data_IF_726719772877
#
_entry.id   IF_726719772877
#
_cell.length_a   1.000
_cell.length_b   1.000
_cell.length_c   1.000
_cell.angle_alpha   90.00
_cell.angle_beta   90.00
_cell.angle_gamma   90.00
#
_symmetry.space_group_name_H-M   'P 1'
#
loop_
_entity.id
_entity.type
_entity.pdbx_description
1 polymer ?
#
# COMPACT_ATOMS: atom_id res chain seq x y z
N UNK A 1 -33.34 -58.81 -16.45
CA UNK A 1 -34.41 -58.31 -15.96
C UNK A 1 -33.68 -57.64 -14.98
N UNK A 2 -33.24 -56.12 -14.57
CA UNK A 2 -32.56 -55.83 -13.85
C UNK A 2 -34.20 -55.27 -12.84
N UNK A 3 -33.43 -55.40 -11.87
CA UNK A 3 -34.42 -55.33 -10.64
C UNK A 3 -34.34 -53.95 -9.49
N UNK A 4 -35.34 -52.84 -10.66
CA UNK A 4 -35.41 -51.86 -9.90
C UNK A 4 -35.48 -51.17 -9.10
N UNK A 5 -34.63 -50.97 -7.97
CA UNK A 5 -34.67 -51.03 -6.38
C UNK A 5 -35.89 -49.68 -6.34
N UNK A 6 -36.93 -49.67 -5.46
CA UNK A 6 -37.49 -48.76 -4.86
C UNK A 6 -36.70 -48.21 -3.86
N UNK A 7 -37.07 -46.72 -3.85
CA UNK A 7 -36.77 -46.19 -2.48
C UNK A 7 -38.10 -46.37 -1.34
N UNK A 8 -38.14 -46.73 0.02
CA UNK A 8 -38.89 -47.51 0.65
C UNK A 8 -39.59 -46.27 1.35
N UNK A 9 -39.10 -45.18 1.10
CA UNK A 9 -39.92 -43.88 1.99
C UNK A 9 -40.80 -43.08 0.95
N UNK A 10 -40.46 -42.60 -0.56
CA UNK A 10 -40.88 -41.98 -1.65
C UNK A 10 -41.44 -43.32 -2.18
N UNK A 11 -41.36 -44.52 -2.11
CA UNK A 11 -41.54 -45.50 -3.15
C UNK A 11 -41.33 -45.46 -5.29
N UNK A 12 -40.45 -44.11 -5.57
CA UNK A 12 -39.86 -44.26 -6.82
C UNK A 12 -39.15 -45.02 -6.71
N UNK A 13 -38.38 -45.31 -8.31
CA UNK A 13 -37.42 -46.64 -8.53
C UNK A 13 -36.22 -45.37 -8.31
N UNK A 14 -35.44 -45.38 -7.95
CA UNK A 14 -33.80 -45.85 -8.02
C UNK A 14 -33.16 -45.31 -9.16
N UNK A 15 -32.51 -44.72 -9.65
CA UNK A 15 -31.68 -44.76 -10.91
C UNK A 15 -30.55 -45.49 -11.34
N UNK A 16 -30.23 -46.46 -10.31
CA UNK A 16 -28.96 -47.28 -9.69
C UNK A 16 -27.65 -46.83 -9.27
N UNK A 17 -28.14 -45.18 -9.52
CA UNK A 17 -26.78 -44.94 -8.92
C UNK A 17 -26.58 -44.22 -7.32
N UNK A 18 -25.30 -44.75 -6.80
CA UNK A 18 -24.87 -44.80 -5.41
C UNK A 18 -23.89 -43.64 -5.21
N UNK A 19 -24.53 -42.61 -4.28
CA UNK A 19 -23.35 -41.31 -4.23
C UNK A 19 -22.82 -41.62 -2.68
N UNK A 20 -21.76 -42.97 -2.35
CA UNK A 20 -21.64 -43.12 -0.63
C UNK A 20 -22.78 -43.38 -0.15
N UNK A 21 -23.99 -43.91 -0.70
CA UNK A 21 -25.00 -44.26 0.48
C UNK A 21 -26.51 -43.49 0.10
N UNK A 22 -25.91 -42.57 -0.73
CA UNK A 22 -27.13 -41.72 -1.22
C UNK A 22 -27.78 -41.80 -2.44
N UNK A 23 -28.62 -42.22 -2.76
CA UNK A 23 -29.40 -43.06 -4.02
C UNK A 23 -30.26 -41.88 -5.08
N UNK A 24 -29.89 -42.15 -5.95
CA UNK A 24 -30.87 -41.23 -6.85
C UNK A 24 -32.18 -41.27 -7.11
N UNK A 25 -33.55 -40.66 -6.84
CA UNK A 25 -34.80 -41.87 -7.49
C UNK A 25 -35.05 -41.14 -8.89
N UNK A 26 -35.14 -41.94 -9.30
CA UNK A 26 -36.28 -42.00 -10.95
C UNK A 26 -37.17 -41.05 -10.82
N UNK A 27 -37.02 -39.63 -10.37
CA UNK A 27 -38.86 -39.42 -10.29
C UNK A 27 -38.73 -38.17 -11.92
N UNK A 28 -39.73 -37.92 -12.09
CA UNK A 28 -39.58 -37.02 -12.85
C UNK A 28 -39.91 -35.68 -12.60
N UNK A 29 -39.31 -34.55 -13.62
CA UNK A 29 -38.32 -33.77 -12.89
C UNK A 29 -40.12 -32.53 -12.71
N UNK A 30 -39.55 -31.83 -11.67
CA UNK A 30 -41.01 -31.06 -11.21
C UNK A 30 -41.20 -29.78 -12.31
N UNK A 31 -42.68 -29.83 -11.93
CA UNK A 31 -43.08 -28.84 -13.52
C UNK A 31 -42.14 -27.03 -13.49
N UNK A 32 -42.19 -26.60 -11.54
CA UNK A 32 -41.89 -25.64 -11.75
C UNK A 32 -40.31 -25.39 -11.82
N UNK A 33 -39.53 -26.58 -11.78
CA UNK A 33 -38.15 -26.57 -12.31
C UNK A 33 -37.83 -26.54 -14.33
N UNK A 34 -38.66 -27.54 -14.93
CA UNK A 34 -39.24 -26.99 -16.39
C UNK A 34 -39.37 -25.73 -16.54
N UNK A 35 -40.25 -25.02 -16.02
CA UNK A 35 -40.92 -23.60 -16.22
C UNK A 35 -39.63 -22.92 -16.06
N UNK A 36 -39.22 -22.81 -14.67
CA UNK A 36 -38.39 -22.10 -14.73
C UNK A 36 -37.00 -21.78 -15.58
N UNK A 37 -36.77 -22.70 -15.88
CA UNK A 37 -35.83 -23.43 -17.18
C UNK A 37 -36.47 -22.38 -18.00
N UNK A 38 -37.20 -22.81 -19.09
CA UNK A 38 -37.87 -22.24 -20.11
C UNK A 38 -37.81 -20.52 -19.75
N UNK A 39 -38.33 -19.99 -18.53
CA UNK A 39 -38.28 -18.39 -18.36
C UNK A 39 -36.47 -18.05 -18.99
N UNK A 40 -35.76 -18.85 -18.24
CA UNK A 40 -34.70 -18.25 -17.88
C UNK A 40 -33.56 -18.06 -18.95
N UNK A 41 -34.10 -19.63 -20.07
CA UNK A 41 -33.85 -19.75 -21.66
C UNK A 41 -33.99 -18.52 -22.63
N UNK A 42 -35.71 -18.46 -22.58
CA UNK A 42 -36.35 -16.84 -23.13
C UNK A 42 -35.46 -15.47 -23.16
N UNK A 43 -35.51 -15.92 -21.78
CA UNK A 43 -34.56 -14.21 -20.86
C UNK A 43 -33.07 -14.50 -21.07
N UNK A 44 -32.52 -15.34 -21.28
CA UNK A 44 -31.38 -15.24 -21.64
C UNK A 44 -31.04 -15.21 -23.37
N UNK A 45 -31.84 -15.40 -24.16
CA UNK A 45 -31.83 -15.45 -25.75
C UNK A 45 -32.44 -13.89 -25.77
N UNK A 46 -33.13 -13.15 -25.41
CA UNK A 46 -33.95 -11.80 -25.06
C UNK A 46 -32.29 -11.07 -24.86
N UNK A 47 -31.96 -11.60 -23.92
CA UNK A 47 -30.84 -10.68 -23.52
C UNK A 47 -29.55 -10.68 -24.78
N UNK A 48 -29.52 -11.68 -25.04
CA UNK A 48 -28.05 -11.70 -25.99
C UNK A 48 -28.62 -10.96 -27.53
N UNK A 49 -29.86 -11.23 -27.38
CA UNK A 49 -30.54 -10.01 -28.72
C UNK A 49 -30.42 -8.58 -28.43
N UNK A 50 -30.19 -8.26 -26.92
CA UNK A 50 -30.12 -6.59 -26.89
C UNK A 50 -29.40 -6.19 -26.43
N UNK A 51 -28.40 -6.84 -25.38
CA UNK A 51 -27.09 -6.65 -25.10
C UNK A 51 -25.61 -6.54 -25.63
N UNK A 52 -24.72 -6.51 -25.70
CA UNK A 52 -23.28 -6.82 -26.04
C UNK A 52 -23.23 -8.49 -25.03
N UNK A 53 -23.30 -9.17 -25.51
CA UNK A 53 -22.76 -10.58 -25.31
C UNK A 53 -21.63 -11.80 -26.15
N UNK A 54 -21.69 -11.26 -27.32
CA UNK A 54 -20.77 -11.75 -27.91
C UNK A 54 -19.56 -11.74 -28.99
N UNK A 55 -18.30 -12.75 -28.15
CA UNK A 55 -17.17 -11.78 -28.52
C UNK A 55 -16.74 -12.20 -30.09
N UNK A 56 -16.09 -10.97 -30.60
CA UNK A 56 -15.93 -11.09 -32.02
C UNK A 56 -14.27 -11.00 -32.40
N UNK A 57 -13.63 -11.57 -31.17
CA UNK A 57 -11.90 -11.64 -31.29
C UNK A 57 -11.69 -10.30 -30.32
N UNK A 58 -11.35 -8.91 -30.57
CA UNK A 58 -11.07 -7.72 -30.25
C UNK A 58 -12.30 -6.96 -29.75
N UNK A 59 -13.10 -7.68 -30.00
CA UNK A 59 -14.55 -6.78 -29.81
C UNK A 59 -15.98 -7.81 -29.59
N UNK A 60 -16.97 -7.30 -29.37
CA UNK A 60 -18.00 -7.72 -29.35
C UNK A 60 -19.42 -7.28 -29.60
N UNK A 61 -20.70 -8.21 -29.77
CA UNK A 61 -22.24 -8.07 -30.44
C UNK A 61 -22.45 -6.13 -29.89
N UNK A 62 -22.91 -4.92 -29.93
CA UNK A 62 -23.16 -4.46 -29.36
C UNK A 62 -24.53 -4.10 -28.79
N UNK A 63 -25.45 -5.55 -29.69
CA UNK A 63 -26.99 -5.67 -29.43
C UNK A 63 -27.77 -4.28 -29.89
N UNK A 64 -28.67 -4.59 -30.02
CA UNK A 64 -30.18 -4.01 -30.19
C UNK A 64 -30.15 -2.26 -29.62
N UNK A 65 -29.28 -2.66 -28.22
CA UNK A 65 -29.80 -1.35 -27.20
C UNK A 65 -28.47 -1.03 -27.54
N UNK A 66 -27.40 -1.42 -28.55
CA UNK A 66 -26.21 -0.35 -28.57
C UNK A 66 -24.88 -0.03 -27.43
N UNK A 67 -25.87 -0.78 -26.29
CA UNK A 67 -24.36 -0.45 -25.05
C UNK A 67 -23.03 -0.76 -25.18
N UNK A 68 -22.25 0.33 -24.86
CA UNK A 68 -21.13 0.18 -24.86
C UNK A 68 -20.53 0.17 -23.26
N UNK A 69 -20.12 -0.32 -22.86
CA UNK A 69 -19.60 -0.71 -21.32
C UNK A 69 -18.34 0.54 -21.13
N UNK A 70 -17.34 0.20 -22.73
CA UNK A 70 -16.21 1.32 -22.46
C UNK A 70 -16.13 2.45 -22.47
N UNK A 71 -17.56 2.86 -23.57
CA UNK A 71 -17.44 4.66 -24.10
C UNK A 71 -18.52 5.11 -22.70
N UNK A 72 -19.55 3.81 -21.61
CA UNK A 72 -20.17 4.60 -20.74
C UNK A 72 -18.55 5.00 -19.36
N UNK A 73 -17.92 3.92 -19.24
CA UNK A 73 -16.83 4.28 -18.28
C UNK A 73 -16.35 5.51 -18.65
N UNK A 74 -15.96 5.73 -19.98
CA UNK A 74 -15.23 6.85 -20.57
C UNK A 74 -15.90 8.07 -19.88
N UNK A 75 -17.28 7.86 -20.74
CA UNK A 75 -18.11 9.80 -20.47
C UNK A 75 -18.23 9.49 -18.73
N UNK A 76 -18.01 8.70 -18.06
CA UNK A 76 -18.30 8.83 -16.35
C UNK A 76 -17.20 9.38 -15.93
N UNK A 77 -15.47 8.76 -16.64
CA UNK A 77 -14.32 9.66 -16.53
C UNK A 77 -13.93 10.97 -16.40
N UNK A 78 -13.94 11.12 -17.82
CA UNK A 78 -14.67 12.40 -18.66
C UNK A 78 -15.73 13.27 -17.73
N UNK A 79 -16.60 13.21 -17.06
CA UNK A 79 -17.41 13.96 -16.65
C UNK A 79 -16.68 14.32 -15.07
N UNK A 80 -16.43 13.09 -14.44
CA UNK A 80 -15.27 13.18 -13.36
C UNK A 80 -14.64 14.23 -13.06
N UNK A 81 -13.72 13.87 -13.76
CA UNK A 81 -12.68 14.83 -14.45
C UNK A 81 -12.96 16.03 -14.67
N UNK A 82 -13.58 16.55 -15.87
CA UNK A 82 -13.65 18.03 -15.48
C UNK A 82 -15.14 18.65 -14.31
N UNK A 83 -15.47 17.94 -13.63
CA UNK A 83 -16.42 18.20 -12.21
C UNK A 83 -14.80 18.82 -11.61
N UNK A 84 -13.98 18.03 -11.44
CA UNK A 84 -12.53 18.39 -10.97
C UNK A 84 -11.63 19.28 -11.44
N UNK A 85 -11.83 19.39 -12.44
CA UNK A 85 -10.90 20.13 -13.01
C UNK A 85 -10.27 21.60 -12.32
N UNK A 86 -11.26 22.26 -11.63
CA UNK A 86 -11.34 23.61 -11.36
C UNK A 86 -10.30 23.52 -9.91
N UNK A 87 -10.55 23.09 -8.72
CA UNK A 87 -9.90 22.92 -7.75
C UNK A 87 -8.71 22.23 -7.84
N UNK A 88 -8.74 20.90 -8.49
CA UNK A 88 -7.70 20.32 -8.99
C UNK A 88 -6.57 21.19 -9.92
N UNK A 89 -6.65 22.41 -10.43
CA UNK A 89 -5.81 23.34 -10.69
C UNK A 89 -5.56 24.21 -9.73
N UNK A 90 -6.23 24.66 -8.97
CA UNK A 90 -5.99 25.26 -7.71
C UNK A 90 -4.29 24.56 -7.00
N UNK A 91 -4.73 23.00 -6.69
CA UNK A 91 -3.93 22.29 -5.81
C UNK A 91 -2.56 22.34 -6.77
N UNK A 92 -2.57 22.32 -7.82
CA UNK A 92 -1.35 22.27 -8.92
C UNK A 92 -0.09 23.67 -9.00
N UNK A 93 -1.16 24.96 -8.49
CA UNK A 93 -0.61 26.24 -8.90
C UNK A 93 -0.44 26.82 -7.28
N UNK A 94 -1.39 26.33 -6.61
CA UNK A 94 -1.42 27.20 -5.27
C UNK A 94 0.09 27.10 -4.33
N UNK A 95 0.66 27.83 -3.46
CA UNK A 95 1.41 27.63 -2.55
C UNK A 95 0.69 26.53 -1.46
N UNK A 96 1.61 25.87 -0.72
CA UNK A 96 1.05 24.85 0.25
C UNK A 96 -0.15 25.80 1.34
N UNK A 97 0.59 26.86 1.85
CA UNK A 97 0.51 27.65 3.13
C UNK A 97 -1.03 28.08 2.65
N UNK A 98 -1.34 29.13 1.54
CA UNK A 98 -2.66 29.28 0.35
C UNK A 98 -3.52 27.90 0.53
N UNK A 99 -2.94 26.62 0.50
CA UNK A 99 -3.98 25.72 0.18
C UNK A 99 -4.60 25.23 1.26
N UNK A 100 -3.35 24.98 2.98
CA UNK A 100 -4.35 25.29 3.84
C UNK A 100 -4.91 25.73 4.47
N UNK A 101 -5.09 27.07 3.97
CA UNK A 101 -5.70 28.16 4.36
C UNK A 101 -7.32 28.40 4.04
N UNK A 102 -7.89 27.13 2.80
CA UNK A 102 -8.69 27.01 1.88
C UNK A 102 -9.50 25.74 3.16
N UNK A 103 -10.15 25.48 4.12
CA UNK A 103 -10.57 24.62 4.33
C UNK A 103 -11.73 23.75 3.67
N UNK A 104 -12.41 24.26 3.13
CA UNK A 104 -13.19 23.62 1.85
C UNK A 104 -12.59 22.89 0.86
N UNK A 105 -11.61 23.42 0.31
CA UNK A 105 -10.01 22.67 -0.45
C UNK A 105 -9.42 21.66 0.14
N UNK A 106 -9.24 21.84 1.37
CA UNK A 106 -8.27 20.77 1.86
C UNK A 106 -9.39 19.42 2.49
N UNK A 107 -11.09 19.62 2.60
CA UNK A 107 -11.68 19.06 2.98
C UNK A 107 -11.87 17.57 1.45
N UNK A 108 -11.90 18.58 0.48
CA UNK A 108 -12.10 17.89 -0.95
C UNK A 108 -10.80 17.19 -1.13
N UNK A 109 -9.47 17.62 -0.96
CA UNK A 109 -8.35 17.15 -1.48
C UNK A 109 -8.02 16.06 -0.32
N UNK A 110 -7.84 16.02 0.64
CA UNK A 110 -8.24 14.76 1.95
C UNK A 110 -9.29 13.72 1.83
N UNK A 111 -10.09 13.99 1.24
CA UNK A 111 -11.18 12.79 1.11
C UNK A 111 -10.90 12.55 -0.24
N UNK A 112 -10.75 12.83 -1.23
CA UNK A 112 -10.03 12.40 -2.38
C UNK A 112 -8.18 11.44 -2.47
N UNK A 113 -7.51 12.54 -1.56
CA UNK A 113 -6.05 11.56 -1.36
C UNK A 113 -6.18 9.98 -0.59
N UNK A 114 -7.08 9.96 0.37
CA UNK A 114 -7.32 8.63 1.25
C UNK A 114 -7.71 7.33 0.29
N UNK A 115 -8.14 7.49 -0.92
CA UNK A 115 -8.89 6.32 -1.74
C UNK A 115 -7.72 6.56 -2.72
N UNK A 116 -7.05 7.18 -2.90
CA UNK A 116 -5.55 7.46 -3.84
C UNK A 116 -4.82 6.43 -2.62
N UNK A 117 -4.16 6.52 -1.52
CA UNK A 117 -2.86 6.28 -0.57
C UNK A 117 -3.03 5.07 -0.35
N UNK A 118 -4.81 4.41 -0.23
CA UNK A 118 -5.33 2.79 -0.17
C UNK A 118 -5.27 2.24 -1.66
N UNK A 119 -5.18 2.80 -2.92
CA UNK A 119 -4.69 2.37 -4.07
C UNK A 119 -3.10 1.97 -4.31
N UNK A 120 -2.10 3.13 -3.90
CA UNK A 120 -0.79 3.02 -4.31
C UNK A 120 -0.01 3.14 -3.30
N UNK A 121 -0.19 3.67 -2.12
CA UNK A 121 0.84 3.55 -1.01
C UNK A 121 0.60 2.49 0.15
N UNK A 122 -0.55 2.31 0.38
CA UNK A 122 -1.01 1.30 1.69
C UNK A 122 -0.61 -0.21 1.83
N UNK A 123 -0.35 -0.42 0.27
CA UNK A 123 0.25 -1.56 0.03
C UNK A 123 1.84 -1.70 0.75
N UNK A 124 2.76 -0.90 0.98
CA UNK A 124 4.23 -0.66 1.49
C UNK A 124 3.52 -0.08 3.46
N UNK A 125 3.12 1.33 2.81
CA UNK A 125 2.89 2.08 4.29
C UNK A 125 1.74 1.40 5.58
N UNK A 126 1.10 0.73 4.77
CA UNK A 126 -0.16 0.06 5.80
C UNK A 126 -1.17 0.70 5.73
N UNK A 127 -2.58 0.40 6.18
CA UNK A 127 -3.91 0.89 6.14
C UNK A 127 -3.38 2.62 6.82
N UNK A 128 -4.23 3.64 6.76
CA UNK A 128 -3.62 4.92 7.56
C UNK A 128 -2.08 5.47 7.92
N UNK A 129 -1.30 4.92 6.77
CA UNK A 129 -0.02 5.28 6.98
C UNK A 129 1.06 4.94 8.16
N UNK A 130 0.40 3.34 8.93
CA UNK A 130 0.39 2.74 9.95
C UNK A 130 1.73 2.11 9.95
N UNK A 131 2.89 2.21 8.78
CA UNK A 131 3.93 1.31 8.43
C UNK A 131 3.78 -0.32 8.22
N UNK A 132 4.51 -1.17 8.26
CA UNK A 132 5.10 -2.04 8.36
C UNK A 132 6.57 -2.61 8.40
N UNK A 133 6.81 -4.21 8.56
CA UNK A 133 8.11 -4.77 8.68
C UNK A 133 8.94 -4.21 7.44
N UNK A 134 10.23 -3.30 7.36
CA UNK A 134 10.89 -2.42 6.62
C UNK A 134 10.00 -1.58 5.59
N UNK A 135 8.82 -0.84 6.28
CA UNK A 135 8.51 0.29 5.41
C UNK A 135 7.76 1.31 6.82
N UNK A 136 8.62 2.33 6.69
CA UNK A 136 8.85 3.74 7.47
C UNK A 136 6.53 3.86 8.05
N UNK A 137 6.11 4.22 9.08
CA UNK A 137 5.44 4.60 9.29
C UNK A 137 4.94 6.33 8.80
N UNK A 138 3.91 6.86 8.42
CA UNK A 138 3.41 8.38 8.51
C UNK A 138 2.44 9.06 9.00
N UNK A 139 2.53 8.31 10.01
CA UNK A 139 1.38 8.66 10.79
C UNK A 139 1.51 9.23 12.08
N UNK A 140 3.32 8.87 12.94
CA UNK A 140 3.80 9.00 14.12
C UNK A 140 4.63 10.18 14.07
N UNK A 141 4.68 11.20 12.67
CA UNK A 141 5.52 12.49 13.05
C UNK A 141 6.79 12.39 12.91
N UNK A 142 7.47 11.06 12.58
CA UNK A 142 8.72 10.73 12.96
C UNK A 142 9.34 11.03 11.25
N UNK A 143 10.25 11.67 10.77
CA UNK A 143 10.64 11.90 9.09
C UNK A 143 12.18 11.78 9.31
N UNK A 144 12.85 11.05 8.19
CA UNK A 144 13.97 10.45 7.83
C UNK A 144 14.41 11.95 6.69
N UNK A 145 13.59 12.35 6.20
CA UNK A 145 13.85 13.65 4.93
C UNK A 145 13.32 14.65 4.93
N UNK A 146 12.46 15.02 6.07
CA UNK A 146 11.53 16.08 6.41
C UNK A 146 9.91 15.58 6.14
N UNK A 147 9.04 16.72 6.95
CA UNK A 147 7.97 16.39 7.54
C UNK A 147 6.88 17.25 6.80
N UNK A 148 7.30 18.40 6.13
CA UNK A 148 6.76 19.22 5.25
C UNK A 148 5.76 18.93 3.92
N UNK A 149 4.57 19.54 3.86
CA UNK A 149 4.25 18.80 2.57
C UNK A 149 5.16 19.81 1.23
N UNK A 150 5.84 20.22 1.42
CA UNK A 150 7.03 20.50 -0.07
C UNK A 150 8.14 19.36 0.26
N UNK A 151 8.25 18.77 1.18
CA UNK A 151 9.60 17.70 1.41
C UNK A 151 8.59 16.23 0.93
N UNK A 152 7.55 16.34 1.77
CA UNK A 152 6.99 14.98 1.47
C UNK A 152 6.25 15.06 0.01
N UNK A 153 6.29 16.11 -1.01
CA UNK A 153 6.38 16.32 -1.94
C UNK A 153 7.39 16.06 -3.08
N UNK A 154 8.50 16.59 -2.51
CA UNK A 154 10.09 16.35 -3.20
C UNK A 154 10.38 14.58 -2.92
N UNK A 155 9.79 13.64 -2.02
CA UNK A 155 9.91 12.20 -1.76
C UNK A 155 8.82 11.80 -2.57
N UNK A 156 7.89 11.92 -2.86
CA UNK A 156 6.62 11.29 -3.63
C UNK A 156 7.29 11.57 -5.08
N UNK A 157 7.99 13.06 -5.75
CA UNK A 157 8.08 12.86 -7.38
C UNK A 157 9.38 12.23 -7.20
N UNK A 158 10.81 11.80 -6.49
CA UNK A 158 11.43 11.56 -6.87
C UNK A 158 12.22 10.16 -6.02
N UNK A 159 11.02 10.40 -5.20
CA UNK A 159 11.70 8.84 -4.60
C UNK A 159 12.54 8.77 -3.68
N UNK A 160 13.54 7.35 -3.05
CA UNK A 160 14.23 6.95 -2.52
C UNK A 160 14.49 5.79 -3.25
N UNK A 161 16.56 6.05 -3.29
CA UNK A 161 16.72 4.63 -4.35
C UNK A 161 16.07 4.13 -5.55
N UNK A 162 15.53 5.17 -6.24
CA UNK A 162 14.42 4.70 -7.55
C UNK A 162 15.28 4.96 -8.56
N UNK A 163 15.10 4.85 -9.80
CA UNK A 163 15.78 5.21 -10.80
C UNK A 163 15.71 6.93 -11.75
N UNK A 164 14.98 7.58 -10.95
CA UNK A 164 14.79 8.44 -11.12
C UNK A 164 16.25 9.75 -10.96
N UNK A 165 16.67 10.47 -11.84
CA UNK A 165 18.04 10.90 -11.47
C UNK A 165 18.12 11.90 -10.86
N UNK A 166 16.79 12.97 -10.20
CA UNK A 166 16.82 13.39 -8.88
C UNK A 166 16.59 12.82 -7.09
N UNK A 167 16.70 11.45 -7.37
CA UNK A 167 16.02 10.28 -6.42
C UNK A 167 16.68 10.84 -4.94
N UNK A 168 16.39 10.72 -3.94
CA UNK A 168 16.88 10.80 -2.70
C UNK A 168 17.85 9.52 -2.50
N UNK A 169 19.12 9.34 -2.49
CA UNK A 169 19.81 8.61 -1.87
C UNK A 169 19.94 8.17 -0.49
N UNK A 170 19.87 7.13 0.14
CA UNK A 170 20.25 6.30 1.57
C UNK A 170 20.29 4.99 1.25
N UNK A 171 21.78 4.80 2.00
CA UNK A 171 21.86 3.27 2.50
C UNK A 171 22.97 3.33 3.16
N UNK A 172 22.83 2.51 4.24
CA UNK A 172 23.43 1.83 5.28
C UNK A 172 24.75 1.14 4.95
N UNK A 173 25.73 1.16 5.08
CA UNK A 173 26.53 -0.03 4.86
C UNK A 173 26.48 -1.17 5.31
N UNK A 174 26.81 -2.36 4.63
CA UNK A 174 27.00 -4.09 5.35
C UNK A 174 28.06 -3.91 5.57
N UNK A 175 28.84 -3.54 7.21
CA UNK A 175 29.88 -3.28 8.09
C UNK A 175 30.27 -4.61 8.08
N UNK A 176 29.23 -5.81 8.21
CA UNK A 176 29.76 -7.09 8.32
C UNK A 176 30.59 -7.61 7.45
N UNK A 177 29.07 -8.18 6.57
CA UNK A 177 29.25 -8.56 5.38
C UNK A 177 30.44 -7.33 3.69
N UNK A 178 30.79 -7.16 4.06
CA UNK A 178 31.76 -6.06 2.96
C UNK A 178 33.15 -5.95 3.91
N UNK A 179 33.29 -6.81 5.02
CA UNK A 179 34.38 -6.50 6.12
C UNK A 179 35.05 -5.16 6.29
N UNK A 180 34.49 -4.10 6.59
CA UNK A 180 34.44 -2.86 7.18
C UNK A 180 34.65 -2.98 8.92
N UNK A 181 33.88 -4.07 9.37
CA UNK A 181 34.04 -4.00 10.81
C UNK A 181 34.16 -5.91 11.19
N UNK A 182 35.03 -5.67 12.06
CA UNK A 182 35.32 -7.18 12.54
C UNK A 182 34.13 -7.78 13.54
N UNK A 183 33.54 -8.82 13.41
CA UNK A 183 32.96 -9.18 14.40
C UNK A 183 32.67 -8.93 15.44
N UNK A 184 33.65 -9.34 16.59
CA UNK A 184 33.85 -8.53 17.61
C UNK A 184 33.13 -7.31 18.48
N UNK A 185 33.64 -5.91 17.24
CA UNK A 185 33.02 -4.84 17.06
C UNK A 185 31.82 -4.48 16.82
N UNK A 186 31.18 -5.13 15.87
CA UNK A 186 29.61 -5.40 15.26
C UNK A 186 29.03 -5.45 16.63
N UNK A 187 29.01 -7.01 17.51
CA UNK A 187 28.39 -7.45 19.13
C UNK A 187 28.73 -5.85 19.98
N UNK A 188 29.85 -5.17 19.76
CA UNK A 188 29.81 -3.78 20.90
C UNK A 188 28.74 -3.23 20.57
N UNK A 189 29.30 -2.34 19.63
CA UNK A 189 28.02 -1.85 18.42
C UNK A 189 26.63 -2.33 18.84
N UNK A 190 26.28 -3.24 18.64
CA UNK A 190 24.90 -3.99 18.63
C UNK A 190 24.44 -3.42 20.41
N UNK A 191 25.13 -4.18 21.14
CA UNK A 191 24.70 -3.59 22.46
C UNK A 191 24.97 -2.18 22.50
N UNK A 192 25.72 -1.40 22.00
CA UNK A 192 25.32 0.00 22.21
C UNK A 192 24.59 1.15 21.69
N UNK A 193 24.33 0.18 20.25
CA UNK A 193 22.67 0.73 19.95
C UNK A 193 21.39 0.37 20.94
N UNK A 194 21.48 -0.51 21.54
CA UNK A 194 20.25 -0.95 21.90
C UNK A 194 20.64 -0.18 23.25
N UNK A 195 21.51 -0.11 23.57
CA UNK A 195 21.70 1.30 24.90
C UNK A 195 21.18 2.95 24.25
N UNK A 196 21.58 2.98 23.52
CA UNK A 196 21.28 4.47 22.93
C UNK A 196 19.62 4.43 22.76
N UNK A 197 18.49 3.55 22.48
CA UNK A 197 17.05 3.72 22.11
C UNK A 197 16.39 3.08 23.84
N UNK A 198 17.49 2.65 25.09
CA UNK A 198 17.24 2.74 26.20
C UNK A 198 17.13 4.10 27.16
N UNK A 199 17.58 5.17 25.92
CA UNK A 199 17.52 7.03 26.54
C UNK A 199 19.26 6.75 27.51
N UNK A 200 20.06 6.05 27.02
CA UNK A 200 21.47 6.03 27.25
C UNK A 200 22.06 7.72 26.41
N UNK A 201 22.39 8.70 27.13
CA UNK A 201 23.32 9.84 26.22
C UNK A 201 24.16 9.35 25.56
N UNK A 202 24.59 9.43 24.39
CA UNK A 202 26.04 9.70 23.74
C UNK A 202 26.42 10.74 24.30
N UNK A 203 27.52 9.59 25.14
CA UNK A 203 29.07 10.74 25.73
C UNK A 203 29.52 9.90 26.71
N UNK A 204 29.26 8.57 26.41
CA UNK A 204 30.61 7.22 26.59
C UNK A 204 31.39 7.81 26.43
N UNK A 205 32.19 7.51 27.12
CA UNK A 205 34.38 7.54 26.29
C UNK A 205 34.31 5.52 26.10
N UNK A 206 33.01 4.76 26.21
CA UNK A 206 33.67 3.45 26.24
C UNK A 206 34.11 3.55 24.53
N UNK A 207 34.74 2.05 24.48
CA UNK A 207 35.38 1.69 23.42
C UNK A 207 34.17 1.45 22.24
N UNK A 208 32.84 1.58 22.51
CA UNK A 208 31.60 1.17 21.52
C UNK A 208 31.10 2.29 21.14
N UNK A 209 31.38 3.60 22.21
CA UNK A 209 31.10 5.22 22.01
C UNK A 209 31.98 5.68 20.60
N UNK A 210 32.97 5.30 20.80
CA UNK A 210 34.34 5.72 19.83
C UNK A 210 33.97 4.98 18.54
N UNK A 211 33.63 3.89 18.38
CA UNK A 211 33.66 3.04 17.37
C UNK A 211 32.20 3.72 16.64
N UNK A 212 30.89 3.77 17.42
CA UNK A 212 30.24 4.69 17.17
C UNK A 212 30.43 5.81 16.36
N UNK A 213 31.07 7.34 16.77
CA UNK A 213 32.08 8.34 16.58
C UNK A 213 32.60 8.18 15.32
N UNK A 214 33.37 6.89 14.83
CA UNK A 214 34.11 7.12 14.25
C UNK A 214 33.01 6.35 12.78
N UNK A 215 32.14 6.03 13.41
CA UNK A 215 31.77 4.87 11.97
C UNK A 215 30.55 4.86 11.32
N UNK A 216 29.19 5.65 12.68
CA UNK A 216 28.21 6.25 12.27
C UNK A 216 27.60 7.19 12.07
N UNK A 217 28.41 7.97 13.47
CA UNK A 217 28.17 9.11 13.26
C UNK A 217 27.83 10.36 12.25
N UNK A 218 28.33 10.21 11.10
CA UNK A 218 28.80 10.72 9.76
C UNK A 218 27.57 10.64 9.29
N UNK A 219 26.30 9.45 9.55
CA UNK A 219 24.74 9.79 9.16
C UNK A 219 23.35 10.15 10.01
N UNK A 220 24.05 9.15 11.27
CA UNK A 220 23.24 9.31 12.71
C UNK A 220 23.17 10.01 13.34
N UNK A 221 23.72 11.26 13.38
CA UNK A 221 24.81 12.62 14.01
C UNK A 221 25.34 11.75 15.35
N UNK A 222 26.24 12.46 15.95
CA UNK A 222 27.15 12.65 16.81
C UNK A 222 25.98 12.73 18.46
N UNK A 223 24.82 12.75 17.87
CA UNK A 223 23.99 12.30 19.42
C UNK A 223 22.78 11.08 18.66
N UNK A 224 23.19 10.53 17.89
CA UNK A 224 22.11 9.58 17.47
C UNK A 224 21.31 9.67 17.06
N UNK A 225 20.36 10.80 16.26
CA UNK A 225 19.28 11.40 16.68
C UNK A 225 18.68 11.48 14.68
N UNK A 226 19.75 10.60 14.04
CA UNK A 226 19.55 11.33 12.54
C UNK A 226 20.27 12.37 12.27
N UNK A 227 21.04 12.68 11.03
CA UNK A 227 21.59 14.29 10.28
C UNK A 227 20.14 13.89 8.85
N UNK A 228 19.82 15.59 8.98
CA UNK A 228 18.97 15.84 8.31
C UNK A 228 19.56 15.52 6.72
N UNK A 229 18.97 15.09 5.63
CA UNK A 229 19.10 14.90 4.20
C UNK A 229 19.84 13.53 4.07
N UNK A 230 20.09 12.68 5.32
CA UNK A 230 21.16 11.46 4.76
C UNK A 230 20.00 10.33 4.96
N UNK A 231 18.81 10.38 5.21
CA UNK A 231 17.73 9.47 5.51
C UNK A 231 17.98 8.51 6.84
N UNK A 232 18.92 8.94 7.43
CA UNK A 232 19.52 7.76 8.73
C UNK A 232 18.33 8.18 9.63
N UNK A 233 17.61 6.82 10.63
CA UNK A 233 16.76 7.78 11.30
C UNK A 233 17.55 7.72 12.19
N UNK A 234 16.64 8.34 13.74
CA UNK A 234 16.88 8.68 14.80
C UNK A 234 17.00 7.34 15.79
N UNK A 235 18.15 6.72 16.48
CA UNK A 235 18.65 5.54 17.05
C UNK A 235 18.39 5.58 18.55
N UNK A 236 18.00 7.34 19.24
CA UNK A 236 17.65 7.14 20.69
C UNK A 236 16.14 7.36 21.10
N UNK A 237 15.05 6.55 19.41
CA UNK A 237 13.44 6.45 20.01
C UNK A 237 13.16 5.72 19.36
N UNK A 238 11.59 4.89 19.99
CA UNK A 238 11.14 3.79 20.22
C UNK A 238 10.59 3.45 18.38
N UNK A 239 11.45 4.28 17.65
CA UNK A 239 10.33 4.20 16.04
C UNK A 239 11.35 3.66 15.29
N UNK A 240 11.48 2.06 15.30
CA UNK A 240 12.33 1.13 14.22
C UNK A 240 11.48 0.83 12.79
N UNK A 241 12.33 1.24 12.13
CA UNK A 241 11.80 0.45 10.40
C UNK A 241 11.86 -0.35 10.50
N UNK A 242 12.98 -1.92 10.60
CA UNK A 242 13.52 -3.09 10.63
C UNK A 242 13.35 -3.71 12.36
N UNK A 243 13.42 -2.92 13.10
CA UNK A 243 12.99 -3.57 14.42
C UNK A 243 14.07 -3.48 15.30
N UNK A 244 14.23 -3.34 16.55
CA UNK A 244 15.04 -2.50 17.81
C UNK A 244 15.94 -3.40 18.34
N UNK A 245 14.99 -4.70 18.29
CA UNK A 245 16.06 -5.84 19.06
C UNK A 245 17.36 -5.98 18.65
N UNK A 246 18.06 -7.10 19.39
CA UNK A 246 19.47 -7.12 19.18
C UNK A 246 20.02 -8.04 18.17
N UNK A 247 18.73 -8.77 17.76
CA UNK A 247 19.33 -9.44 16.41
C UNK A 247 18.98 -8.90 15.50
N UNK A 248 17.86 -7.96 15.32
CA UNK A 248 17.59 -7.11 14.01
C UNK A 248 18.69 -6.06 13.82
N UNK A 249 19.19 -5.69 15.11
CA UNK A 249 20.26 -4.55 14.53
C UNK A 249 21.67 -5.18 14.37
N UNK A 250 21.66 -6.42 14.97
CA UNK A 250 23.43 -7.16 14.61
C UNK A 250 22.95 -7.64 13.39
N UNK A 251 21.58 -7.69 12.46
CA UNK A 251 21.34 -8.30 11.37
C UNK A 251 21.67 -7.21 10.15
N UNK A 252 20.80 -5.90 10.65
CA UNK A 252 21.31 -4.80 9.97
C UNK A 252 22.68 -3.63 10.01
N UNK A 253 23.45 -4.26 10.89
CA UNK A 253 25.25 -4.48 10.58
C UNK A 253 25.52 -4.67 10.21
N UNK A 254 25.26 -5.95 9.62
CA UNK A 254 26.08 -7.69 9.34
C UNK A 254 25.72 -7.01 7.79
N UNK A 255 24.64 -6.90 7.30
CA UNK A 255 24.02 -6.88 5.81
C UNK A 255 23.84 -5.34 5.30
N UNK A 256 23.58 -4.47 5.90
CA UNK A 256 23.01 -3.11 5.75
C UNK A 256 21.81 -3.26 5.60
N UNK A 257 21.18 -1.93 5.10
CA UNK A 257 19.98 -1.44 4.37
C UNK A 257 20.15 -0.61 3.72
N UNK A 258 19.44 -0.89 2.64
CA UNK A 258 18.99 -0.29 1.37
C UNK A 258 17.19 -0.03 0.93
N UNK A 259 16.72 0.75 1.31
CA UNK A 259 14.97 0.49 1.14
C UNK A 259 14.96 1.61 -0.07
N UNK A 260 13.94 1.07 -1.17
CA UNK A 260 13.05 1.87 -2.27
C UNK A 260 12.27 2.25 -1.96
N UNK A 261 12.20 3.51 -1.98
CA UNK A 261 10.88 4.21 -2.51
C UNK A 261 10.08 4.52 -3.94
N UNK A 262 9.37 4.09 -4.67
CA UNK A 262 9.72 4.34 -6.28
C UNK A 262 9.51 5.52 -6.66
N UNK A 263 9.27 6.75 -7.56
CA UNK A 263 9.11 7.57 -8.24
C UNK A 263 8.12 7.96 -8.25
N UNK A 264 6.96 9.01 -8.10
CA UNK A 264 5.60 9.35 -8.47
C UNK A 264 5.41 9.93 -9.82
N UNK A 265 6.46 10.98 -9.93
CA UNK A 265 6.24 11.54 -11.22
C UNK A 265 5.92 10.81 -12.12
N UNK A 266 4.88 11.61 -12.83
CA UNK A 266 4.40 10.70 -14.28
C UNK A 266 3.98 9.54 -14.11
N UNK A 267 3.64 9.23 -12.80
CA UNK A 267 2.73 7.90 -12.42
C UNK A 267 1.63 8.73 -11.76
N UNK A 268 1.71 9.76 -11.11
CA UNK A 268 0.60 10.71 -10.65
C UNK A 268 0.63 12.05 -10.94
N UNK A 269 -0.99 12.63 -11.32
CA UNK A 269 -0.29 13.63 -11.57
C UNK A 269 -0.13 14.99 -10.55
N UNK A 270 -0.03 16.34 -11.70
CA UNK A 270 1.05 17.37 -10.37
C UNK A 270 -0.08 17.39 -9.54
N UNK A 271 -1.29 17.89 -9.39
CA UNK A 271 -2.29 17.94 -8.31
C UNK A 271 -2.56 16.89 -7.35
N UNK A 272 -2.00 15.77 -7.85
CA UNK A 272 -2.16 14.48 -7.13
C UNK A 272 -1.37 14.35 -6.22
N UNK A 273 0.23 14.41 -7.01
CA UNK A 273 1.24 14.30 -5.63
C UNK A 273 1.17 15.38 -4.78
N UNK A 274 0.89 16.67 -4.65
CA UNK A 274 0.51 18.13 -4.31
C UNK A 274 -0.69 17.92 -2.94
N UNK A 275 -1.42 16.81 -3.19
CA UNK A 275 -2.85 16.60 -2.60
C UNK A 275 -2.24 15.35 -1.77
N UNK A 276 -1.59 14.38 -2.20
CA UNK A 276 -1.12 13.25 -1.42
C UNK A 276 0.05 13.92 -0.28
N UNK A 277 0.45 14.76 -0.94
CA UNK A 277 1.98 15.24 0.53
C UNK A 277 0.94 15.80 1.46
N UNK A 278 0.00 16.73 1.19
CA UNK A 278 -0.98 17.29 1.90
C UNK A 278 -1.64 16.03 3.02
N UNK A 279 -1.93 15.35 2.54
CA UNK A 279 -2.78 13.80 2.85
C UNK A 279 -1.78 13.12 3.77
N UNK A 280 -0.37 13.30 3.44
CA UNK A 280 0.59 11.98 4.56
C UNK A 280 0.92 13.46 5.38
N UNK A 281 0.81 14.45 5.48
CA UNK A 281 1.37 15.67 6.50
C UNK A 281 0.38 15.49 7.82
N UNK A 282 -0.97 15.75 6.95
CA UNK A 282 -2.46 15.40 7.58
C UNK A 282 -2.43 13.82 8.64
N UNK A 283 -1.59 13.17 8.10
CA UNK A 283 -1.76 11.48 8.88
C UNK A 283 -0.52 11.79 9.79
N UNK A 284 0.37 12.53 10.03
CA UNK A 284 1.47 12.57 11.04
C UNK A 284 0.66 13.44 12.06
N UNK A 285 -0.13 14.56 11.83
CA UNK A 285 -0.76 15.70 12.65
C UNK A 285 -1.89 14.90 13.46
N UNK A 286 -2.36 13.96 12.70
CA UNK A 286 -4.08 13.20 13.57
C UNK A 286 -2.65 12.23 14.62
N UNK A 287 -2.01 11.64 14.24
CA UNK A 287 -1.10 10.19 14.67
C UNK A 287 -0.55 11.14 16.10
N UNK A 288 0.01 12.52 15.99
CA UNK A 288 0.57 13.07 17.07
C UNK A 288 -0.54 13.58 18.53
N UNK A 289 -1.66 13.96 17.40
CA UNK A 289 -2.82 14.05 18.79
C UNK A 289 -3.07 12.77 19.49
N UNK A 290 -3.21 11.53 18.39
CA UNK A 290 -4.20 10.45 19.50
C UNK A 290 -2.82 9.79 20.44
N UNK A 291 -1.52 10.79 20.71
CA UNK A 291 -0.44 9.76 21.40
C UNK A 291 -0.40 10.86 22.73
N UNK A 292 -0.96 12.20 22.42
CA UNK A 292 -0.75 13.09 24.03
C UNK A 292 -2.25 12.72 25.03
#
# INVERSE_FOLDING_TARGET
>A
MSVTERDPVSGFATTGHDWNGIKELNSPIPRVVVWFLAVTHVYAVIAWVLFPTWPLGQTYTKGLLGGDQQQAVAADIAAATAARADWMSELATQDFDSLRADPDLMARALATAEPLFGQNCQVCHGAGGMGGPGFPRLNDGVWLWGGTAEEIETTLRFGINSPHPDTRFAQMPAFGRDGLLPRPEILALTEYVLTLGNGVIPGDTSAAATLFQDNCAGCHGEDAKGLEGTGAPDLTDADWIYGGDAVTIRQTLLAGRQGVMPAWQGRLAEAELRMMALYIESLADKGAKDAQ
#
